data_IF_929432604579
#
_entry.id   IF_929432604579
#
_cell.length_a   1.000
_cell.length_b   1.000
_cell.length_c   1.000
_cell.angle_alpha   90.00
_cell.angle_beta   90.00
_cell.angle_gamma   90.00
#
_symmetry.space_group_name_H-M   'P 1'
#
loop_
_entity.id
_entity.type
_entity.pdbx_description
1 polymer ?
#
# COMPACT_ATOMS: atom_id res chain seq x y z
N UNK A 1 9.05 34.12 -37.59
CA UNK A 1 9.61 34.32 -36.82
C UNK A 1 8.88 33.70 -35.93
N UNK A 2 9.29 31.97 -35.50
CA UNK A 2 8.76 31.02 -34.71
C UNK A 2 9.71 31.67 -33.15
N UNK A 3 8.75 32.13 -32.51
CA UNK A 3 8.74 32.20 -31.40
C UNK A 3 8.64 30.61 -30.35
N UNK A 4 10.90 30.21 -30.32
CA UNK A 4 11.05 29.60 -29.31
C UNK A 4 10.48 29.40 -27.74
N UNK A 5 9.36 29.59 -27.26
CA UNK A 5 9.53 29.65 -25.84
C UNK A 5 10.35 27.92 -25.53
N UNK A 6 11.32 28.95 -24.59
CA UNK A 6 12.38 28.46 -23.52
C UNK A 6 11.71 27.62 -23.01
N UNK A 7 11.49 26.18 -22.67
CA UNK A 7 11.34 24.91 -21.64
C UNK A 7 11.99 25.28 -20.72
N UNK A 8 11.74 25.79 -19.69
CA UNK A 8 11.89 26.23 -18.56
C UNK A 8 12.06 24.89 -17.31
N UNK A 9 12.68 24.54 -17.40
CA UNK A 9 12.82 23.48 -16.37
C UNK A 9 12.91 23.94 -14.99
N UNK A 10 11.77 24.12 -14.54
CA UNK A 10 11.65 24.09 -13.36
C UNK A 10 12.76 22.90 -12.61
N UNK A 11 13.48 23.27 -12.40
CA UNK A 11 14.43 22.62 -11.32
C UNK A 11 13.93 23.05 -10.03
N UNK A 12 12.90 22.46 -9.70
CA UNK A 12 12.27 22.31 -8.12
C UNK A 12 12.74 21.45 -7.98
N UNK A 13 13.49 21.46 -6.84
CA UNK A 13 14.19 20.53 -5.66
C UNK A 13 12.98 19.43 -5.92
N UNK A 14 13.19 18.26 -6.38
CA UNK A 14 12.43 16.89 -6.27
C UNK A 14 12.63 16.17 -4.46
N UNK A 15 10.80 16.15 -4.44
CA UNK A 15 11.29 15.75 -2.61
C UNK A 15 11.92 14.19 -2.72
N UNK A 16 12.78 13.93 -1.74
CA UNK A 16 12.72 12.80 -1.71
C UNK A 16 11.83 11.59 -1.67
N UNK A 17 11.82 10.68 -2.38
CA UNK A 17 10.78 9.70 -2.90
C UNK A 17 11.39 8.15 -2.16
N UNK A 18 10.21 7.92 -1.21
CA UNK A 18 11.15 6.35 -0.56
C UNK A 18 10.31 5.53 -1.34
N UNK A 19 10.83 4.26 -1.66
CA UNK A 19 10.36 3.10 -2.11
C UNK A 19 10.33 2.08 -1.40
N UNK A 20 9.42 1.39 -0.92
CA UNK A 20 9.18 -0.28 -0.06
C UNK A 20 8.94 -1.06 -1.74
N UNK A 21 9.18 -2.58 -1.52
CA UNK A 21 9.47 -3.45 -2.34
C UNK A 21 8.03 -4.23 -1.77
N UNK A 22 7.56 -5.26 -2.06
CA UNK A 22 6.73 -6.21 -2.18
C UNK A 22 7.18 -7.91 -1.37
N UNK A 23 6.48 -8.81 -1.34
CA UNK A 23 6.80 -9.69 -0.58
C UNK A 23 7.94 -10.16 -1.60
N UNK A 24 8.70 -11.02 -0.85
CA UNK A 24 9.52 -12.21 -1.73
C UNK A 24 10.62 -11.28 -1.99
N UNK A 25 10.92 -10.09 -2.10
CA UNK A 25 11.73 -9.19 -3.02
C UNK A 25 12.73 -8.53 -1.84
N UNK A 26 13.23 -8.10 -2.47
CA UNK A 26 14.68 -6.72 -2.01
C UNK A 26 14.82 -5.44 -2.74
N UNK A 27 15.46 -4.31 -2.45
CA UNK A 27 15.89 -3.29 -3.00
C UNK A 27 16.33 -3.07 -4.37
N UNK A 28 16.87 -4.42 -4.62
CA UNK A 28 17.86 -4.95 -5.99
C UNK A 28 16.34 -5.11 -6.97
N UNK A 29 14.98 -4.98 -6.72
CA UNK A 29 13.88 -5.65 -7.75
C UNK A 29 14.21 -4.65 -9.14
N UNK A 30 14.12 -5.83 -10.37
CA UNK A 30 14.53 -4.93 -11.40
C UNK A 30 13.56 -3.75 -11.64
N UNK A 31 12.30 -3.37 -10.77
CA UNK A 31 10.72 -2.87 -11.46
C UNK A 31 11.10 -1.42 -10.57
N UNK A 32 11.59 -1.34 -9.11
CA UNK A 32 11.99 -0.28 -8.83
C UNK A 32 13.73 0.66 -9.79
N UNK A 33 14.24 -0.02 -10.54
CA UNK A 33 15.25 0.36 -11.32
C UNK A 33 14.98 1.89 -11.94
N UNK A 34 13.47 1.83 -12.96
CA UNK A 34 13.58 3.11 -14.04
C UNK A 34 13.13 4.65 -12.78
N UNK A 35 12.58 4.21 -11.65
CA UNK A 35 12.55 5.41 -10.81
C UNK A 35 13.91 5.97 -10.06
N UNK A 36 14.79 5.31 -9.99
CA UNK A 36 16.08 5.94 -9.43
C UNK A 36 16.95 6.47 -10.90
N UNK A 37 16.14 6.37 -12.24
CA UNK A 37 17.18 7.25 -13.25
C UNK A 37 16.11 8.88 -13.46
N UNK A 38 15.35 8.82 -12.72
CA UNK A 38 14.03 10.01 -12.87
C UNK A 38 13.95 10.91 -11.95
N UNK A 39 14.28 10.56 -10.75
CA UNK A 39 13.95 11.56 -9.90
C UNK A 39 14.80 10.54 -8.44
N UNK A 40 15.07 11.75 -7.09
CA UNK A 40 15.73 11.46 -6.17
C UNK A 40 15.10 10.16 -5.28
N UNK A 41 14.84 9.51 -5.71
CA UNK A 41 14.34 7.94 -5.24
C UNK A 41 15.33 7.28 -4.42
N UNK A 42 14.92 6.91 -3.58
CA UNK A 42 16.06 5.68 -2.20
C UNK A 42 14.89 4.62 -1.67
N UNK A 43 15.20 3.39 -2.11
CA UNK A 43 14.15 1.94 -1.61
C UNK A 43 14.99 1.77 -0.25
N UNK A 44 14.01 1.75 0.84
CA UNK A 44 14.36 0.99 2.21
C UNK A 44 13.86 -0.06 1.95
N UNK A 45 14.84 -1.20 2.64
CA UNK A 45 15.02 -2.82 2.69
C UNK A 45 13.66 -2.92 3.89
N UNK A 46 13.31 -3.95 3.70
CA UNK A 46 12.24 -3.96 4.70
C UNK A 46 12.90 -5.23 5.81
N UNK A 47 13.28 -5.27 6.50
CA UNK A 47 14.04 -6.49 7.47
C UNK A 47 15.68 -6.77 7.06
N UNK A 48 15.87 -7.86 6.90
CA UNK A 48 16.95 -8.22 5.61
C UNK A 48 17.10 -8.76 4.75
N UNK A 49 15.90 -8.83 4.12
CA UNK A 49 15.60 -9.03 2.89
C UNK A 49 14.53 -9.68 2.09
N UNK A 50 14.29 -10.55 1.28
CA UNK A 50 13.04 -11.36 1.40
C UNK A 50 12.71 -12.85 2.13
N UNK A 51 13.77 -13.15 3.07
CA UNK A 51 13.25 -13.96 3.89
C UNK A 51 12.25 -13.30 5.39
N UNK A 52 12.80 -11.36 5.16
CA UNK A 52 12.61 -11.35 6.82
C UNK A 52 10.89 -10.98 5.82
N UNK A 53 10.57 -10.54 4.99
CA UNK A 53 9.19 -10.18 4.37
C UNK A 53 8.27 -11.27 4.39
N UNK A 54 8.53 -12.35 4.95
CA UNK A 54 7.91 -13.46 5.37
C UNK A 54 7.62 -13.50 6.70
N UNK A 55 8.69 -13.74 6.74
CA UNK A 55 9.29 -14.16 8.62
C UNK A 55 9.16 -13.96 9.67
N UNK A 56 9.01 -12.56 9.18
CA UNK A 56 8.90 -11.40 10.62
C UNK A 56 7.22 -10.92 10.56
N UNK A 57 6.54 -10.53 11.53
CA UNK A 57 5.61 -9.92 11.40
C UNK A 57 5.22 -8.76 11.01
N UNK A 58 3.93 -8.77 10.58
CA UNK A 58 4.42 -7.21 9.22
C UNK A 58 3.89 -5.97 10.42
N UNK A 59 3.72 -5.69 11.04
CA UNK A 59 3.84 -4.76 12.28
C UNK A 59 5.40 -4.05 12.64
N UNK A 60 6.21 -5.22 12.67
CA UNK A 60 7.63 -5.58 13.06
C UNK A 60 8.19 -4.78 11.40
N UNK A 61 7.96 -5.37 10.92
CA UNK A 61 8.47 -4.61 9.30
C UNK A 61 7.73 -3.05 9.73
N UNK A 62 6.79 -2.65 9.56
CA UNK A 62 6.13 -1.76 9.15
C UNK A 62 6.95 -0.28 10.37
N UNK A 63 7.21 -1.03 11.61
CA UNK A 63 8.20 -0.37 12.60
C UNK A 63 9.56 -0.17 12.60
N UNK A 64 10.15 -1.30 11.69
CA UNK A 64 11.73 -1.67 11.33
C UNK A 64 11.97 -0.29 9.94
N UNK A 65 11.09 -0.29 9.06
CA UNK A 65 10.82 0.75 7.87
C UNK A 65 10.69 1.96 8.85
N UNK A 66 9.57 1.87 9.46
CA UNK A 66 9.54 3.67 10.27
C UNK A 66 10.97 4.27 10.97
N UNK A 67 11.65 3.46 11.70
CA UNK A 67 13.02 3.51 12.19
C UNK A 67 13.77 4.20 11.02
N UNK A 68 14.12 2.86 9.99
CA UNK A 68 15.19 2.99 8.86
C UNK A 68 14.82 4.72 7.95
N UNK A 69 13.39 4.70 8.15
CA UNK A 69 12.71 6.57 7.37
C UNK A 69 13.46 7.71 8.42
N UNK A 70 13.01 7.29 9.52
CA UNK A 70 13.11 7.91 10.81
C UNK A 70 14.66 9.04 10.81
N UNK A 71 15.89 7.71 10.49
CA UNK A 71 16.76 7.66 10.75
C UNK A 71 17.73 8.61 9.00
N UNK A 72 17.01 8.92 8.47
CA UNK A 72 17.55 8.91 7.35
C UNK A 72 16.63 10.55 6.56
N UNK A 73 15.44 10.83 6.94
CA UNK A 73 14.26 11.37 6.36
C UNK A 73 13.23 12.33 7.78
N UNK A 74 14.41 12.31 8.83
CA UNK A 74 13.65 13.03 9.91
C UNK A 74 13.62 14.30 9.47
N UNK A 75 12.43 14.98 10.06
CA UNK A 75 11.83 16.58 9.67
C UNK A 75 11.85 17.02 8.02
N UNK A 76 11.87 16.06 7.29
CA UNK A 76 11.81 16.40 5.99
C UNK A 76 10.26 16.28 5.23
N UNK A 77 10.10 16.68 4.49
CA UNK A 77 9.05 16.30 3.62
C UNK A 77 9.25 15.46 2.05
N UNK A 78 8.32 14.26 2.30
CA UNK A 78 8.52 12.79 1.35
C UNK A 78 7.49 12.74 0.72
N UNK A 79 8.28 11.95 -0.63
CA UNK A 79 6.55 11.09 -1.44
C UNK A 79 7.03 9.70 -0.84
N UNK A 80 6.34 8.63 -0.92
CA UNK A 80 6.32 7.43 -0.61
C UNK A 80 5.64 6.63 -2.33
N UNK A 81 6.74 5.82 -2.31
CA UNK A 81 6.18 4.72 -3.29
C UNK A 81 6.01 3.35 -3.07
N UNK A 82 5.13 2.56 -2.63
CA UNK A 82 4.87 0.92 -2.17
C UNK A 82 4.12 0.41 -3.36
N UNK A 83 5.02 -1.05 -3.61
CA UNK A 83 4.81 -1.96 -4.18
C UNK A 83 4.21 -3.49 -3.40
N UNK A 84 2.65 -4.06 -4.00
CA UNK A 84 2.21 -4.70 -3.37
C UNK A 84 1.86 -4.79 -1.71
N UNK A 85 2.36 -5.91 -0.95
CA UNK A 85 2.72 -5.13 0.70
C UNK A 85 3.20 -4.18 1.02
N UNK A 86 4.22 -3.82 0.20
CA UNK A 86 4.88 -2.71 0.78
C UNK A 86 4.25 -1.17 0.65
N UNK A 87 2.78 -1.50 0.18
CA UNK A 87 2.18 -0.08 -0.20
C UNK A 87 1.46 0.18 1.47
N UNK A 88 1.44 -1.00 2.20
CA UNK A 88 0.87 -1.30 3.13
C UNK A 88 1.88 -0.36 4.52
N UNK A 89 2.80 -0.63 4.33
CA UNK A 89 4.15 -0.27 4.43
C UNK A 89 4.14 1.44 4.50
N UNK A 90 4.11 1.96 3.21
CA UNK A 90 4.00 2.78 2.80
C UNK A 90 2.80 3.71 3.77
N UNK A 91 1.68 3.07 3.66
CA UNK A 91 0.45 3.84 4.60
C UNK A 91 0.67 3.99 6.40
N UNK A 92 1.59 2.93 6.48
CA UNK A 92 2.04 2.97 8.16
C UNK A 92 2.80 4.14 8.42
N UNK A 93 3.76 4.60 7.58
CA UNK A 93 4.69 5.62 7.21
C UNK A 93 3.72 6.69 7.39
N UNK A 94 2.98 6.85 6.44
CA UNK A 94 1.99 7.97 6.56
C UNK A 94 1.33 8.53 7.74
N UNK A 95 0.65 7.35 8.73
CA UNK A 95 -0.57 7.17 9.34
C UNK A 95 0.12 7.09 10.91
N UNK A 96 1.15 6.55 10.95
CA UNK A 96 1.63 5.74 12.35
C UNK A 96 3.27 6.10 12.53
N UNK A 97 4.19 6.77 11.71
CA UNK A 97 5.33 6.95 11.83
C UNK A 97 5.43 8.43 11.94
N UNK A 98 6.30 8.68 13.01
CA UNK A 98 6.43 10.41 13.37
C UNK A 98 7.69 10.63 12.77
N UNK A 99 7.50 11.30 11.64
CA UNK A 99 8.75 12.22 11.20
C UNK A 99 9.38 13.28 11.84
N UNK A 100 9.04 13.56 13.36
CA UNK A 100 9.83 14.51 13.45
C UNK A 100 9.46 16.19 13.03
N UNK A 101 8.24 16.76 12.15
CA UNK A 101 8.08 17.80 11.71
C UNK A 101 8.04 17.30 10.79
N UNK A 102 8.43 16.45 9.67
CA UNK A 102 8.06 16.03 8.67
C UNK A 102 6.73 15.35 8.54
N UNK A 103 6.46 15.50 6.98
CA UNK A 103 5.26 14.97 6.56
C UNK A 103 5.41 13.93 5.72
N UNK A 104 4.67 12.89 5.10
CA UNK A 104 4.60 12.49 2.99
C UNK A 104 3.54 13.44 2.64
N UNK A 105 4.12 13.87 1.28
CA UNK A 105 3.65 14.96 0.39
C UNK A 105 2.45 13.90 -0.82
N UNK A 106 3.25 12.84 -1.38
CA UNK A 106 2.69 12.13 -2.31
C UNK A 106 2.84 10.36 -1.91
N UNK A 107 1.37 10.16 -2.29
CA UNK A 107 1.37 8.55 -1.67
C UNK A 107 0.88 7.63 -3.49
N UNK A 108 2.27 6.69 -3.68
CA UNK A 108 2.08 5.91 -4.91
C UNK A 108 1.56 4.45 -5.01
N UNK A 109 0.51 3.70 -4.67
CA UNK A 109 0.66 2.70 -4.41
C UNK A 109 0.22 1.38 -5.36
N UNK A 110 1.36 0.64 -5.70
CA UNK A 110 1.17 -0.16 -6.64
C UNK A 110 0.79 -1.45 -7.05
N UNK A 111 -0.54 -1.51 -7.04
CA UNK A 111 -1.04 -3.56 -6.47
C UNK A 111 -0.71 -3.61 -5.22
N UNK A 112 -0.81 -2.99 -4.26
CA UNK A 112 -0.89 -2.72 -3.15
C UNK A 112 -2.39 -2.79 -2.54
N UNK A 113 -2.74 -4.53 -1.77
CA UNK A 113 -3.95 -4.70 -0.78
C UNK A 113 -4.55 -3.72 0.41
N UNK A 114 -5.02 -2.63 -0.33
CA UNK A 114 -5.16 -1.56 0.71
C UNK A 114 -6.13 -1.89 1.66
N UNK A 115 -7.21 -2.77 1.18
CA UNK A 115 -8.27 -3.80 2.30
C UNK A 115 -7.93 -4.87 2.36
N UNK A 116 -6.85 -5.26 2.22
CA UNK A 116 -6.02 -6.73 3.07
C UNK A 116 -6.44 -7.97 1.42
N UNK A 117 -6.14 -9.29 1.63
CA UNK A 117 -5.85 -10.38 0.74
C UNK A 117 -7.03 -11.25 1.49
N UNK A 118 -7.81 -12.11 1.41
CA UNK A 118 -8.17 -13.10 1.87
C UNK A 118 -8.74 -14.65 0.93
N UNK A 119 -7.39 -14.57 0.55
CA UNK A 119 -6.88 -16.18 -0.23
C UNK A 119 -5.33 -16.04 0.12
N UNK A 120 -4.52 -17.21 -0.15
CA UNK A 120 -3.49 -17.49 -0.42
C UNK A 120 -3.37 -17.24 -1.92
N UNK A 121 -2.33 -17.01 -2.41
CA UNK A 121 -2.22 -16.90 -4.08
C UNK A 121 -2.17 -18.49 -4.60
N UNK A 122 -2.03 -18.50 -5.61
CA UNK A 122 -2.16 -19.65 -6.72
C UNK A 122 -2.79 -21.41 -5.91
N UNK A 123 -3.76 -21.05 -4.70
CA UNK A 123 -4.75 -21.93 -4.74
C UNK A 123 -5.93 -22.47 -5.38
N UNK A 124 -5.40 -23.03 -6.33
CA UNK A 124 -6.29 -23.14 -7.74
C UNK A 124 -7.42 -24.48 -7.62
N UNK A 125 -6.96 -25.53 -6.54
CA UNK A 125 -7.40 -26.90 -6.27
C UNK A 125 -8.11 -27.26 -5.73
N UNK A 126 -8.78 -28.45 -5.91
CA UNK A 126 -10.27 -29.02 -5.02
C UNK A 126 -9.86 -29.25 -3.29
N UNK A 127 -8.09 -29.26 -3.14
CA UNK A 127 -7.75 -29.45 -2.18
C UNK A 127 -7.88 -27.91 -0.69
N UNK A 128 -7.90 -26.88 -1.48
CA UNK A 128 -7.41 -25.39 -0.96
C UNK A 128 -8.40 -25.01 0.02
N UNK A 129 -9.67 -25.92 -0.11
CA UNK A 129 -10.85 -25.10 0.26
C UNK A 129 -11.19 -25.79 1.83
N UNK A 130 -9.95 -27.06 2.61
CA UNK A 130 -9.52 -27.32 3.36
C UNK A 130 -8.47 -26.37 4.08
N UNK A 131 -7.27 -25.97 3.57
CA UNK A 131 -6.32 -25.03 3.82
C UNK A 131 -6.73 -23.89 3.72
N UNK A 132 -7.30 -23.01 3.07
CA UNK A 132 -7.84 -22.16 3.79
C UNK A 132 -9.03 -21.64 4.82
N UNK A 133 -9.65 -23.21 5.25
CA UNK A 133 -10.27 -23.36 6.86
C UNK A 133 -9.56 -23.07 7.81
N UNK A 134 -8.58 -23.77 7.15
CA UNK A 134 -6.86 -24.18 8.53
C UNK A 134 -6.36 -22.72 8.69
N UNK A 135 -5.99 -21.85 7.46
CA UNK A 135 -5.52 -20.51 7.76
C UNK A 135 -6.63 -19.67 8.23
N UNK A 136 -7.60 -19.60 7.59
CA UNK A 136 -8.57 -18.84 8.76
C UNK A 136 -9.05 -18.83 9.91
N UNK A 137 -8.71 -20.36 10.31
CA UNK A 137 -8.43 -21.37 11.77
C UNK A 137 -7.33 -20.60 12.28
N UNK A 138 -6.21 -20.13 11.69
CA UNK A 138 -4.74 -19.97 12.51
C UNK A 138 -4.37 -18.61 12.39
N UNK A 139 -4.62 -17.81 11.22
CA UNK A 139 -4.04 -16.87 10.26
C UNK A 139 -4.15 -15.89 11.99
N UNK A 140 -4.98 -15.73 12.55
CA UNK A 140 -5.45 -14.76 13.56
C UNK A 140 -4.82 -15.53 15.14
N UNK A 141 -3.86 -16.51 15.29
CA UNK A 141 -3.10 -16.73 16.60
C UNK A 141 -2.41 -15.29 16.45
N UNK A 142 -1.71 -15.20 17.94
CA UNK A 142 -1.14 -14.63 17.91
C UNK A 142 0.64 -14.84 17.60
N UNK A 143 0.93 -15.85 17.32
CA UNK A 143 1.87 -17.04 16.68
C UNK A 143 2.12 -16.32 15.47
N UNK A 144 0.93 -16.57 14.59
CA UNK A 144 0.98 -16.31 12.99
C UNK A 144 1.36 -14.96 12.54
N UNK A 145 0.41 -13.91 13.68
CA UNK A 145 0.42 -12.82 13.35
C UNK A 145 1.67 -11.66 13.67
N UNK A 146 2.69 -12.43 14.84
CA UNK A 146 4.01 -12.17 14.94
C UNK A 146 5.38 -12.87 14.03
N UNK A 147 4.57 -13.37 13.30
CA UNK A 147 5.66 -14.53 12.48
C UNK A 147 5.74 -14.67 11.36
N UNK A 148 4.76 -14.12 10.76
CA UNK A 148 3.95 -13.91 9.41
C UNK A 148 3.75 -12.55 8.85
N UNK A 149 4.37 -12.47 7.63
CA UNK A 149 4.11 -11.03 7.76
C UNK A 149 2.89 -10.87 6.43
N UNK A 150 2.42 -11.86 5.74
CA UNK A 150 0.83 -11.85 4.98
C UNK A 150 -0.65 -11.78 5.79
N UNK A 151 -0.19 -12.23 6.81
CA UNK A 151 -0.84 -12.59 8.18
C UNK A 151 -1.65 -11.17 8.24
N UNK A 152 -0.97 -10.10 8.62
CA UNK A 152 -1.06 -8.91 9.57
C UNK A 152 -2.23 -8.53 8.35
N UNK A 153 -2.13 -8.26 6.74
CA UNK A 153 -3.21 -8.02 6.54
C UNK A 153 -4.08 -8.54 5.67
N UNK A 154 -4.38 -10.01 5.84
CA UNK A 154 -5.01 -10.98 5.80
C UNK A 154 -6.69 -10.24 6.59
N UNK A 155 -7.45 -10.59 5.32
CA UNK A 155 -9.04 -9.65 6.07
C UNK A 155 -9.77 -11.06 5.23
N UNK A 156 -9.87 -11.66 6.51
CA UNK A 156 -10.95 -12.61 6.23
C UNK A 156 -12.35 -11.92 6.13
N UNK A 157 -13.22 -11.53 4.83
CA UNK A 157 -14.69 -11.26 4.79
C UNK A 157 -15.66 -12.06 5.36
N UNK A 158 -15.83 -13.00 5.61
CA UNK A 158 -16.85 -13.73 6.82
C UNK A 158 -16.91 -14.07 7.64
N UNK A 159 -15.67 -13.74 7.70
CA UNK A 159 -15.65 -13.73 9.55
C UNK A 159 -14.80 -12.20 9.96
N UNK A 160 -15.44 -10.66 9.85
CA UNK A 160 -14.72 -9.27 10.23
C UNK A 160 -14.91 -9.49 12.10
N UNK A 161 -15.36 -10.44 12.55
CA UNK A 161 -15.34 -10.01 13.93
C UNK A 161 -13.77 -10.26 14.33
N UNK A 162 -13.43 -11.91 13.73
CA UNK A 162 -11.84 -11.94 14.33
C UNK A 162 -11.06 -11.28 13.47
N UNK A 163 -11.20 -10.75 12.45
CA UNK A 163 -10.24 -9.45 11.64
C UNK A 163 -9.96 -8.23 12.34
N UNK A 164 -11.16 -8.26 12.79
CA UNK A 164 -11.32 -6.77 13.80
C UNK A 164 -10.57 -7.05 15.75
N UNK A 165 -10.70 -8.02 15.93
CA UNK A 165 -10.23 -8.10 17.12
C UNK A 165 -9.08 -8.69 16.86
N UNK A 166 -8.90 -9.82 16.15
CA UNK A 166 -7.38 -10.38 16.09
C UNK A 166 -5.45 -10.09 15.13
N UNK A 167 -6.40 -9.28 14.29
CA UNK A 167 -5.65 -9.00 13.42
C UNK A 167 -4.54 -7.91 13.83
N UNK A 168 -3.31 -7.78 13.96
CA UNK A 168 -2.43 -7.03 14.77
C UNK A 168 -1.94 -5.93 13.88
N UNK A 169 -2.41 -5.47 12.45
CA UNK A 169 -2.06 -4.85 11.64
C UNK A 169 -3.01 -3.96 11.11
N UNK A 170 -3.90 -4.55 10.05
CA UNK A 170 -4.95 -4.23 9.14
C UNK A 170 -6.01 -3.06 9.33
N UNK A 171 -6.48 -3.87 10.74
CA UNK A 171 -7.30 -3.09 11.01
C UNK A 171 -7.11 -1.92 11.85
N UNK A 172 -5.88 -1.92 12.54
CA UNK A 172 -5.98 -0.52 13.36
C UNK A 172 -5.11 0.46 11.70
N UNK A 173 -4.53 0.16 11.09
CA UNK A 173 -3.93 1.21 9.89
C UNK A 173 -5.25 1.41 8.76
N UNK A 174 -6.54 0.71 8.91
CA UNK A 174 -7.00 0.79 8.52
C UNK A 174 -8.33 2.02 9.40
N UNK A 175 -8.04 2.14 10.81
CA UNK A 175 -8.94 2.59 11.29
C UNK A 175 -10.14 2.31 11.94
N UNK A 176 -10.46 0.95 11.63
CA UNK A 176 -11.24 0.68 12.15
C UNK A 176 -11.77 0.14 13.23
N UNK A 177 -10.81 -0.46 14.05
CA UNK A 177 -10.62 -1.23 15.52
C UNK A 177 -10.98 0.35 16.28
N UNK A 178 -10.04 1.21 16.17
CA UNK A 178 -9.96 2.35 17.47
C UNK A 178 -9.61 3.42 16.27
N UNK A 179 -10.96 3.85 16.02
CA UNK A 179 -10.93 5.56 15.17
C UNK A 179 -10.07 6.33 15.70
N UNK A 180 -8.81 6.86 14.87
CA UNK A 180 -8.26 8.12 15.67
C UNK A 180 -8.06 8.89 14.82
N UNK A 181 -8.37 10.51 15.29
CA UNK A 181 -8.58 11.53 14.64
C UNK A 181 -7.06 11.83 13.84
N UNK A 182 -6.24 11.73 14.88
CA UNK A 182 -4.77 12.26 14.18
C UNK A 182 -3.79 11.29 12.79
N UNK A 183 -4.50 9.49 12.90
CA UNK A 183 -4.29 8.99 11.63
C UNK A 183 -5.41 9.43 10.04
N UNK A 184 -6.16 9.55 10.54
CA UNK A 184 -7.16 10.40 9.64
C UNK A 184 -6.78 11.90 8.68
N UNK A 185 -6.50 12.85 10.16
CA UNK A 185 -5.57 13.92 9.38
C UNK A 185 -4.68 13.70 8.79
N UNK A 186 -3.84 12.66 8.95
CA UNK A 186 -2.26 12.25 8.39
C UNK A 186 -2.62 11.92 6.79
N UNK A 187 -3.14 10.78 6.78
CA UNK A 187 -3.73 10.54 5.72
C UNK A 187 -4.41 11.22 4.64
N UNK A 188 -5.47 12.41 5.13
CA UNK A 188 -6.13 13.28 4.67
C UNK A 188 -5.42 14.66 3.95
N UNK A 189 -4.17 14.81 4.62
CA UNK A 189 -3.51 15.62 4.36
C UNK A 189 -2.30 15.63 3.38
N UNK A 190 -2.46 14.54 2.84
CA UNK A 190 -1.57 14.34 1.26
C UNK A 190 -1.85 15.27 0.63
N UNK A 191 -1.18 15.32 -0.34
CA UNK A 191 -1.09 16.18 -1.70
C UNK A 191 -1.75 15.74 -2.63
N UNK A 192 -1.24 14.59 -3.16
CA UNK A 192 -1.81 13.15 -3.80
C UNK A 192 -1.84 12.03 -3.44
N UNK A 193 -2.56 11.78 -4.22
CA UNK A 193 -2.30 9.71 -4.13
C UNK A 193 -3.01 9.42 -5.14
N UNK A 194 -1.83 8.24 -5.73
CA UNK A 194 -2.19 7.11 -6.78
C UNK A 194 -2.34 5.96 -6.90
N UNK A 195 -3.28 5.26 -6.88
CA UNK A 195 -3.35 4.00 -6.79
C UNK A 195 -3.47 2.68 -8.18
N UNK A 196 -3.02 1.91 -7.84
CA UNK A 196 -2.71 1.08 -9.24
C UNK A 196 -3.31 -0.05 -9.15
N UNK A 197 -4.18 -0.68 -9.55
CA UNK A 197 -4.82 -2.05 -9.79
C UNK A 197 -4.44 -2.31 -11.17
N UNK A 198 -4.08 -4.01 -10.99
CA UNK A 198 -4.01 -4.97 -11.96
C UNK A 198 -4.90 -5.58 -12.20
N UNK A 199 -5.85 -5.50 -13.92
CA UNK A 199 -6.97 -6.17 -13.88
C UNK A 199 -6.57 -7.86 -14.01
N UNK A 200 -5.71 -8.48 -14.23
CA UNK A 200 -5.66 -9.30 -14.28
C UNK A 200 -4.66 -9.94 -13.06
N UNK A 201 -4.86 -9.46 -11.78
CA UNK A 201 -4.10 -9.64 -10.63
C UNK A 201 -4.62 -11.23 -9.79
N UNK A 202 -3.56 -12.34 -9.90
CA UNK A 202 -3.78 -13.19 -9.21
C UNK A 202 -3.41 -13.47 -7.60
N UNK A 203 -2.21 -12.29 -7.45
CA UNK A 203 -1.77 -12.27 -6.36
C UNK A 203 -2.46 -11.61 -5.00
N UNK A 204 -3.10 -10.57 -5.33
CA UNK A 204 -3.82 -9.61 -4.65
C UNK A 204 -5.32 -9.97 -5.01
N UNK A 205 -6.01 -10.94 -3.95
CA UNK A 205 -7.35 -11.02 -4.11
C UNK A 205 -7.79 -10.76 -2.75
N UNK A 206 -9.52 -10.16 -3.24
CA UNK A 206 -10.04 -9.26 -4.69
C UNK A 206 -8.65 -8.66 -4.99
N UNK A 207 -8.71 -8.52 -6.22
CA UNK A 207 -7.88 -7.01 -7.01
C UNK A 207 -8.26 -5.99 -6.34
N UNK A 208 -9.85 -5.73 -6.25
CA UNK A 208 -10.29 -4.22 -6.28
C UNK A 208 -9.85 -3.85 -4.83
N UNK A 209 -9.17 -4.56 -3.96
CA UNK A 209 -9.00 -4.34 -2.46
C UNK A 209 -7.54 -3.21 -2.96
N UNK A 210 -6.79 -3.22 -4.18
CA UNK A 210 -5.84 -1.76 -4.74
C UNK A 210 -6.46 -0.48 -4.54
N UNK A 211 -7.77 -0.23 -4.74
CA UNK A 211 -8.19 0.95 -5.15
C UNK A 211 -9.49 1.01 -3.52
N UNK A 212 -8.86 0.58 -2.80
CA UNK A 212 -9.59 0.45 -1.40
C UNK A 212 -11.43 -0.42 -1.69
N UNK A 213 -11.46 -0.79 -2.56
CA UNK A 213 -12.91 -1.45 -2.68
C UNK A 213 -12.91 -2.69 -1.45
N UNK A 214 -14.02 -3.02 -1.34
CA UNK A 214 -14.17 -5.01 -0.84
C UNK A 214 -15.24 -5.51 -1.12
N UNK A 215 -14.99 -6.73 -0.70
CA UNK A 215 -16.01 -7.54 -1.51
C UNK A 215 -17.25 -7.84 -0.64
N UNK A 216 -18.52 -7.74 -0.83
CA UNK A 216 -19.18 -8.41 0.05
C UNK A 216 -19.32 -10.07 0.20
N UNK A 217 -18.80 -10.17 1.47
CA UNK A 217 -19.19 -11.81 1.67
C UNK A 217 -20.16 -12.76 1.46
N UNK A 218 -21.18 -12.25 1.42
CA UNK A 218 -22.24 -13.29 1.27
C UNK A 218 -22.48 -13.65 -0.37
N UNK A 219 -22.14 -12.13 -1.47
CA UNK A 219 -22.48 -12.27 -2.63
C UNK A 219 -21.42 -12.36 -2.87
N UNK A 220 -20.30 -12.54 -3.14
CA UNK A 220 -18.96 -12.16 -3.84
C UNK A 220 -18.93 -10.74 -4.71
N UNK A 221 -20.22 -10.03 -4.67
CA UNK A 221 -19.93 -8.93 -5.46
C UNK A 221 -19.43 -7.66 -5.05
N UNK A 222 -18.03 -7.01 -5.65
CA UNK A 222 -17.40 -5.81 -5.47
C UNK A 222 -18.79 -4.81 -4.80
N UNK A 223 -17.93 -4.58 -3.95
CA UNK A 223 -18.53 -3.26 -2.75
C UNK A 223 -17.89 -1.76 -3.14
N UNK A 224 -17.75 -0.96 -4.12
CA UNK A 224 -17.25 0.20 -4.69
C UNK A 224 -16.85 0.75 -3.47
N UNK A 225 -15.66 1.45 -3.45
CA UNK A 225 -14.96 2.72 -2.34
C UNK A 225 -16.53 2.82 -1.97
N UNK A 226 -16.87 4.49 -2.78
CA UNK A 226 -17.88 5.18 -2.62
C UNK A 226 -18.92 4.80 -1.87
N UNK A 227 -19.25 3.11 -1.77
CA UNK A 227 -20.07 2.99 -1.36
C UNK A 227 -20.33 2.29 0.08
N UNK A 228 -19.08 1.88 0.38
CA UNK A 228 -18.30 1.40 1.76
C UNK A 228 -18.49 2.43 2.64
N UNK A 229 -18.94 1.86 3.83
CA UNK A 229 -18.79 1.88 5.18
C UNK A 229 -17.36 2.91 5.41
N UNK A 230 -16.53 2.21 5.20
CA UNK A 230 -14.99 2.82 5.39
C UNK A 230 -14.97 4.16 4.88
N UNK A 231 -15.47 4.36 3.43
CA UNK A 231 -15.69 5.28 2.89
C UNK A 231 -16.77 6.73 3.39
N UNK A 232 -17.78 6.25 3.76
CA UNK A 232 -19.34 6.87 4.07
C UNK A 232 -18.81 7.89 5.37
N UNK A 233 -18.09 6.35 6.34
CA UNK A 233 -17.71 6.99 7.51
C UNK A 233 -16.48 8.09 7.89
N UNK A 234 -15.56 8.17 6.39
CA UNK A 234 -14.68 8.54 6.54
C UNK A 234 -12.96 8.06 7.43
N UNK A 235 -13.00 6.80 6.93
CA UNK A 235 -12.26 6.39 8.80
C UNK A 235 -11.13 6.78 8.65
N UNK A 236 -10.12 6.82 7.05
CA UNK A 236 -9.02 7.03 6.95
C UNK A 236 -8.90 8.63 6.43
N UNK A 237 -10.28 9.50 5.68
CA UNK A 237 -9.54 10.72 5.78
C UNK A 237 -10.04 10.60 3.79
N UNK A 238 -9.63 9.21 3.15
CA UNK A 238 -9.89 9.25 1.95
C UNK A 238 -11.32 9.65 1.04
N UNK A 239 -12.13 9.98 1.51
CA UNK A 239 -13.40 10.98 1.05
C UNK A 239 -13.05 12.40 1.16
N UNK A 240 -12.81 12.54 1.98
CA UNK A 240 -12.28 14.11 1.56
C UNK A 240 -10.83 14.29 0.87
N UNK A 241 -10.12 13.21 0.12
CA UNK A 241 -9.34 13.33 -0.82
C UNK A 241 -9.71 13.24 -2.03
N UNK A 242 -10.53 12.33 -2.46
CA UNK A 242 -11.30 12.07 -3.05
C UNK A 242 -12.47 13.30 -3.44
N UNK A 243 -13.11 13.71 -2.86
CA UNK A 243 -13.94 15.01 -2.89
C UNK A 243 -13.08 16.35 -3.60
N UNK A 244 -11.84 16.42 -2.97
CA UNK A 244 -10.54 17.43 -3.25
C UNK A 244 -9.80 17.20 -4.61
N UNK A 245 -10.40 15.66 -5.31
CA UNK A 245 -9.70 15.42 -6.55
C UNK A 245 -8.33 14.82 -6.59
N UNK A 246 -8.23 14.50 -5.15
CA UNK A 246 -6.40 14.23 -4.99
C UNK A 246 -6.46 12.51 -5.41
N UNK A 247 -6.98 12.01 -5.69
CA UNK A 247 -6.87 10.71 -5.62
C UNK A 247 -6.98 10.62 -7.34
N UNK A 248 -5.78 9.32 -7.75
CA UNK A 248 -5.37 9.23 -9.21
C UNK A 248 -6.14 7.23 -9.50
N UNK A 249 -7.19 7.17 -9.81
CA UNK A 249 -7.31 5.57 -9.88
C UNK A 249 -6.68 5.43 -11.27
N UNK A 250 -5.53 4.00 -11.78
CA UNK A 250 -4.75 3.68 -12.67
C UNK A 250 -5.56 2.12 -13.01
N UNK A 251 -5.71 2.01 -13.94
CA UNK A 251 -6.00 0.47 -14.37
C UNK A 251 -4.96 0.24 -15.23
N UNK A 252 -4.41 -1.39 -15.13
CA UNK A 252 -3.56 -1.54 -16.15
C UNK A 252 -3.64 -3.09 -16.07
N UNK A 253 -3.97 -3.57 -17.37
CA UNK A 253 -4.37 -4.63 -17.80
C UNK A 253 -2.88 -5.36 -18.16
N UNK A 254 -2.21 -6.01 -17.15
CA UNK A 254 -1.93 -6.96 -16.86
C UNK A 254 -2.12 -7.58 -15.52
N UNK A 255 -1.02 -9.01 -15.53
CA UNK A 255 -0.91 -9.92 -14.34
C UNK A 255 -0.30 -8.43 -13.19
N UNK A 256 0.07 -9.04 -12.03
CA UNK A 256 0.98 -8.59 -10.24
C UNK A 256 1.83 -7.89 -10.98
N UNK A 257 2.66 -6.31 -10.60
CA UNK A 257 3.22 -5.71 -10.83
C UNK A 257 4.02 -5.76 -11.99
N UNK A 258 3.19 -6.12 -13.12
CA UNK A 258 3.45 -6.01 -14.48
C UNK A 258 3.50 -4.79 -15.29
N UNK A 259 4.40 -4.09 -15.71
CA UNK A 259 4.04 -2.69 -16.27
C UNK A 259 5.27 -2.56 -16.92
N UNK A 260 5.09 -1.34 -17.94
CA UNK A 260 6.32 -1.37 -19.10
C UNK A 260 6.91 0.07 -17.96
N UNK A 261 8.21 0.14 -19.01
CA UNK A 261 9.17 0.85 -18.29
C UNK A 261 8.42 2.57 -18.80
N UNK A 262 7.95 2.95 -19.73
CA UNK A 262 7.12 3.64 -20.36
C UNK A 262 6.22 4.29 -19.57
N UNK A 263 5.50 2.88 -18.68
CA UNK A 263 4.41 3.86 -17.54
C UNK A 263 4.92 4.46 -16.84
N UNK A 264 6.46 3.88 -16.05
CA UNK A 264 6.95 4.87 -14.90
C UNK A 264 7.45 6.14 -15.34
N UNK A 265 7.75 6.46 -16.70
CA UNK A 265 8.57 7.95 -16.85
C UNK A 265 7.25 8.30 -17.41
N UNK A 266 6.08 8.09 -18.05
CA UNK A 266 4.93 8.61 -18.25
C UNK A 266 3.81 9.23 -17.65
N UNK A 267 3.33 8.47 -16.53
CA UNK A 267 2.75 8.13 -15.59
C UNK A 267 3.09 8.51 -13.88
N UNK A 268 4.18 7.02 -13.57
CA UNK A 268 4.68 7.96 -12.03
C UNK A 268 5.54 8.41 -11.57
N UNK A 269 6.34 8.62 -12.47
CA UNK A 269 7.72 9.63 -12.53
C UNK A 269 6.81 11.09 -12.48
N UNK A 270 6.15 11.20 -13.45
CA UNK A 270 5.33 12.70 -13.44
C UNK A 270 4.32 13.19 -12.18
N UNK A 271 3.66 12.44 -11.89
CA UNK A 271 3.25 11.79 -10.61
C UNK A 271 4.19 12.77 -9.48
N UNK A 272 5.04 12.07 -9.20
CA UNK A 272 6.34 12.19 -7.96
C UNK A 272 6.89 13.59 -7.54
N UNK A 273 6.71 14.40 -9.10
CA UNK A 273 6.95 15.40 -9.23
C UNK A 273 6.82 16.81 -9.15
#
# INVERSE_FOLDING_TARGET
MFLLIPLYFFLGQTLPTILFHGLGDSCQYSSLKPFFSGINANCIEIGSGPSSSILLGFLDQAKDACKKVQEKYTGQTINVVGLSQGALIGRYIITDCDLNGGRVSKYLSIGGPQMGVSVIPHCDSYLCWPLNKVVDSLVYTDYVQQHIGPAGYFRNYEDLDSYLKYNHFLPDLNNERNPQISRKQKFSSLDQVMLVKFLQDEMVIPKETAFFESVDPKTGQVISLVDSEFYIQDLIGIKQLDQQRKIKFIEIDDSHLKWSDEITQTVFIPFLV
#
